data_IF_517833420540
#
_entry.id   IF_517833420540
#
_cell.length_a   1.000
_cell.length_b   1.000
_cell.length_c   1.000
_cell.angle_alpha   90.00
_cell.angle_beta   90.00
_cell.angle_gamma   90.00
#
_symmetry.space_group_name_H-M   'P 1'
#
loop_
_entity.id
_entity.type
_entity.pdbx_description
1 polymer ?
#
# COMPACT_ATOMS: atom_id res chain seq x y z
N UNK A 1 -23.87 -5.61 -65.34
CA UNK A 1 -22.54 -5.38 -64.43
C UNK A 1 -22.97 -3.87 -63.35
N UNK A 2 -24.55 -4.24 -62.95
CA UNK A 2 -24.84 -3.24 -61.05
C UNK A 2 -24.56 -4.15 -60.16
N UNK A 3 -24.92 -5.68 -60.29
CA UNK A 3 -24.85 -5.79 -58.95
C UNK A 3 -23.20 -6.24 -58.45
N UNK A 4 -22.06 -6.25 -59.00
CA UNK A 4 -21.09 -6.79 -58.45
C UNK A 4 -20.77 -5.78 -57.79
N UNK A 5 -20.96 -4.68 -58.35
CA UNK A 5 -20.67 -2.71 -57.56
C UNK A 5 -21.38 -2.87 -56.29
N UNK A 6 -22.44 -3.16 -55.89
CA UNK A 6 -23.66 -3.48 -54.54
C UNK A 6 -22.49 -4.25 -53.05
N UNK A 7 -21.93 -5.07 -54.13
CA UNK A 7 -21.47 -5.93 -52.98
C UNK A 7 -20.61 -5.90 -52.41
N UNK A 8 -19.27 -5.30 -53.32
CA UNK A 8 -18.00 -4.62 -52.92
C UNK A 8 -18.53 -3.70 -52.10
N UNK A 9 -19.37 -2.37 -52.27
CA UNK A 9 -19.56 -1.43 -51.88
C UNK A 9 -19.98 -1.52 -50.16
N UNK A 10 -20.88 -2.70 -50.06
CA UNK A 10 -21.06 -3.33 -48.49
C UNK A 10 -19.82 -4.27 -47.77
N UNK A 11 -19.46 -4.77 -48.53
CA UNK A 11 -17.78 -5.93 -47.87
C UNK A 11 -17.10 -4.61 -47.41
N UNK A 12 -17.05 -3.54 -47.96
CA UNK A 12 -15.66 -2.31 -47.45
C UNK A 12 -16.18 -1.82 -45.97
N UNK A 13 -17.19 -1.66 -46.07
CA UNK A 13 -17.31 -0.72 -44.56
C UNK A 13 -17.48 -1.81 -43.72
N UNK A 14 -17.72 -3.21 -43.69
CA UNK A 14 -17.68 -4.16 -43.24
C UNK A 14 -16.39 -4.54 -42.62
N UNK A 15 -15.43 -4.74 -43.73
CA UNK A 15 -13.59 -4.76 -43.57
C UNK A 15 -13.40 -3.71 -42.82
N UNK A 16 -13.64 -1.91 -42.70
CA UNK A 16 -13.10 -0.84 -42.38
C UNK A 16 -13.19 -1.04 -40.81
N UNK A 17 -14.60 -1.54 -40.67
CA UNK A 17 -15.05 -1.75 -39.32
C UNK A 17 -14.25 -2.24 -38.60
N UNK A 18 -14.23 -3.74 -38.77
CA UNK A 18 -13.21 -4.55 -37.95
C UNK A 18 -11.87 -4.43 -38.29
N UNK A 19 -11.46 -3.52 -39.17
CA UNK A 19 -10.29 -3.21 -38.74
C UNK A 19 -9.82 -1.75 -37.35
N UNK A 20 -11.00 -1.07 -37.65
CA UNK A 20 -11.06 -0.19 -36.30
C UNK A 20 -11.19 -0.84 -35.08
N UNK A 21 -12.25 -1.95 -34.88
CA UNK A 21 -12.58 -2.42 -33.66
C UNK A 21 -11.41 -3.28 -33.42
N UNK A 22 -10.45 -3.77 -33.89
CA UNK A 22 -8.62 -4.70 -34.00
C UNK A 22 -8.10 -3.58 -33.34
N UNK A 23 -8.46 -1.88 -34.10
CA UNK A 23 -7.11 -1.13 -33.45
C UNK A 23 -7.24 -1.10 -31.99
N UNK A 24 -8.83 -0.17 -31.73
CA UNK A 24 -8.92 -0.39 -30.71
C UNK A 24 -9.00 -1.37 -29.58
N UNK A 25 -9.16 -2.65 -29.78
CA UNK A 25 -8.54 -3.38 -28.69
C UNK A 25 -7.26 -3.63 -28.55
N UNK A 26 -6.26 -3.76 -29.43
CA UNK A 26 -5.18 -3.40 -29.36
C UNK A 26 -4.63 -2.40 -28.31
N UNK A 27 -5.18 -1.09 -28.37
CA UNK A 27 -4.68 -0.07 -28.02
C UNK A 27 -4.98 -0.17 -26.16
N UNK A 28 -5.95 -0.38 -26.01
CA UNK A 28 -6.46 -1.39 -25.11
C UNK A 28 -5.58 -2.26 -23.85
N UNK A 29 -5.21 -3.30 -25.04
CA UNK A 29 -4.56 -4.24 -24.04
C UNK A 29 -2.68 -3.42 -24.03
N UNK A 30 -2.72 -2.75 -24.81
CA UNK A 30 -1.36 -2.05 -25.48
C UNK A 30 -1.21 -1.05 -23.21
N UNK A 31 -2.20 -0.11 -23.23
CA UNK A 31 -2.12 0.88 -22.49
C UNK A 31 -2.40 -0.55 -20.78
N UNK A 32 -3.37 -1.76 -20.75
CA UNK A 32 -3.45 -2.03 -19.78
C UNK A 32 -2.35 -2.97 -19.57
N UNK A 33 -0.97 -3.37 -20.83
CA UNK A 33 -0.28 -4.06 -20.31
C UNK A 33 0.92 -3.14 -19.52
N UNK A 34 1.04 -1.73 -20.36
CA UNK A 34 1.40 -0.44 -19.26
C UNK A 34 1.09 -0.41 -18.02
N UNK A 35 -0.27 -0.37 -17.76
CA UNK A 35 -0.67 -0.29 -16.23
C UNK A 35 0.05 -1.47 -15.27
N UNK A 36 -0.45 -2.82 -16.03
CA UNK A 36 0.47 -4.02 -15.06
C UNK A 36 2.12 -4.23 -15.05
N UNK A 37 2.79 -3.84 -15.71
CA UNK A 37 3.95 -3.14 -15.81
C UNK A 37 4.31 -2.57 -14.72
N UNK A 38 4.00 -1.33 -14.76
CA UNK A 38 4.07 0.17 -13.64
C UNK A 38 3.39 -0.62 -12.00
N UNK A 39 2.65 -1.41 -12.07
CA UNK A 39 2.04 -2.23 -11.32
C UNK A 39 2.84 -2.83 -10.37
N UNK A 40 3.70 -3.93 -11.37
CA UNK A 40 4.76 -4.86 -11.14
C UNK A 40 5.56 -3.89 -10.41
N UNK A 41 6.42 -2.83 -10.74
CA UNK A 41 7.42 -2.38 -10.74
C UNK A 41 6.97 -1.66 -9.13
N UNK A 42 6.21 -1.02 -8.87
CA UNK A 42 5.49 -0.86 -7.54
C UNK A 42 5.87 -1.55 -6.60
N UNK A 43 5.14 -2.44 -7.03
CA UNK A 43 4.89 -4.11 -6.11
C UNK A 43 6.71 -4.13 -5.90
N UNK A 44 8.03 -4.31 -6.88
CA UNK A 44 8.60 -4.63 -6.36
C UNK A 44 9.46 -3.65 -5.48
N UNK A 45 9.31 -1.89 -5.80
CA UNK A 45 10.02 -1.13 -4.92
C UNK A 45 9.08 -1.22 -3.32
N UNK A 46 8.15 -2.20 -3.14
CA UNK A 46 7.61 -2.19 -1.49
C UNK A 46 6.26 -1.57 -1.71
N UNK A 47 5.86 -1.50 -2.44
CA UNK A 47 4.38 -0.96 -2.47
C UNK A 47 3.23 -1.64 -2.16
N UNK A 48 2.20 -1.72 -1.56
CA UNK A 48 0.86 -2.14 -1.68
C UNK A 48 0.23 -2.56 -2.24
N UNK A 49 -0.86 -3.63 -2.54
CA UNK A 49 -1.23 -3.79 -4.16
C UNK A 49 -2.36 -2.69 -4.41
N UNK A 50 -3.24 -2.27 -2.96
CA UNK A 50 -4.19 -1.33 -3.64
C UNK A 50 -3.00 0.07 -3.84
N UNK A 51 -2.33 0.11 -3.41
CA UNK A 51 -1.93 1.46 -3.65
C UNK A 51 -0.96 1.29 -5.07
N UNK A 52 -0.21 0.24 -5.45
CA UNK A 52 0.43 -0.10 -6.89
C UNK A 52 -0.30 0.32 -8.11
N UNK A 53 -1.69 -0.60 -7.40
CA UNK A 53 -3.09 -0.54 -9.04
C UNK A 53 -3.62 1.07 -8.55
N UNK A 54 -3.45 2.07 -7.75
CA UNK A 54 -4.01 3.26 -8.03
C UNK A 54 -3.00 4.14 -8.78
N UNK A 55 -1.60 3.87 -8.10
CA UNK A 55 -0.65 4.60 -8.69
C UNK A 55 -0.26 4.36 -10.13
N UNK A 56 -0.44 3.17 -10.39
CA UNK A 56 -0.06 2.82 -11.69
C UNK A 56 -1.23 3.34 -12.80
N UNK A 57 -2.13 3.51 -12.50
CA UNK A 57 -3.51 4.06 -13.37
C UNK A 57 -3.91 5.70 -13.21
N UNK A 58 -3.23 6.31 -12.19
CA UNK A 58 -2.37 8.13 -12.23
C UNK A 58 -1.74 7.96 -12.68
N UNK A 59 -0.39 7.43 -12.97
CA UNK A 59 0.85 7.11 -13.95
C UNK A 59 0.50 7.56 -15.29
N UNK A 60 0.04 6.83 -15.95
CA UNK A 60 -0.93 6.50 -17.30
C UNK A 60 -1.81 7.77 -17.64
N UNK A 61 -1.15 8.15 -18.72
CA UNK A 61 -2.30 8.59 -19.65
C UNK A 61 -3.52 8.06 -20.86
N UNK A 62 -3.88 9.28 -21.17
CA UNK A 62 -5.51 9.21 -22.05
C UNK A 62 -6.74 8.08 -21.85
N UNK A 63 -7.91 7.72 -22.69
CA UNK A 63 -8.89 7.56 -22.27
C UNK A 63 -8.99 6.01 -21.88
N UNK A 64 -8.00 4.99 -22.10
CA UNK A 64 -8.16 3.82 -20.97
C UNK A 64 -7.70 3.96 -19.25
N UNK A 65 -6.39 4.86 -19.55
CA UNK A 65 -6.43 5.14 -18.02
C UNK A 65 -7.12 6.02 -17.29
N UNK A 66 -7.82 6.32 -18.12
CA UNK A 66 -9.53 7.47 -17.03
C UNK A 66 -10.53 6.05 -16.89
N UNK A 67 -10.46 5.24 -17.76
CA UNK A 67 -11.50 4.30 -16.93
C UNK A 67 -10.98 3.37 -16.43
N UNK A 68 -9.78 2.84 -16.00
CA UNK A 68 -8.78 2.21 -14.84
C UNK A 68 -9.19 2.76 -13.55
N UNK A 69 -8.30 4.19 -14.05
CA UNK A 69 -9.10 5.18 -12.79
C UNK A 69 -10.39 5.24 -11.92
N UNK A 70 -11.14 4.99 -13.07
CA UNK A 70 -12.74 5.44 -12.58
C UNK A 70 -13.45 3.62 -12.59
N UNK A 71 -12.83 2.62 -12.79
CA UNK A 71 -12.96 1.46 -12.34
C UNK A 71 -12.30 1.28 -11.16
N UNK A 72 -10.95 1.28 -10.66
CA UNK A 72 -10.89 1.50 -8.95
C UNK A 72 -11.23 2.44 -8.26
N UNK A 73 -11.56 3.45 -8.46
CA UNK A 73 -12.80 4.51 -7.74
C UNK A 73 -14.44 3.67 -7.54
N UNK A 74 -14.58 3.25 -8.61
CA UNK A 74 -15.69 2.13 -8.33
C UNK A 74 -15.87 0.95 -7.53
N UNK A 75 -14.73 0.25 -7.27
CA UNK A 75 -14.23 -0.89 -6.38
C UNK A 75 -14.44 -0.06 -5.09
N UNK A 76 -13.41 0.90 -5.19
CA UNK A 76 -13.51 1.45 -3.73
C UNK A 76 -14.57 1.59 -2.97
N UNK A 77 -15.20 2.31 -3.71
CA UNK A 77 -16.58 3.19 -3.01
C UNK A 77 -17.53 1.46 -2.92
N UNK A 78 -17.70 0.76 -3.92
CA UNK A 78 -18.38 -0.44 -3.68
C UNK A 78 -18.11 -1.35 -2.63
N UNK A 79 -16.52 -1.46 -1.64
CA UNK A 79 -15.67 -2.27 -0.88
C UNK A 79 -15.63 -3.44 -2.09
N UNK A 80 -15.43 -3.26 -3.04
CA UNK A 80 -15.20 -4.77 -4.04
C UNK A 80 -13.79 -4.99 -4.06
N UNK A 81 -13.44 -6.14 -4.52
CA UNK A 81 -12.35 -6.45 -5.42
C UNK A 81 -11.73 -5.33 -6.18
N UNK A 82 -11.00 -4.50 -6.64
CA UNK A 82 -10.39 -4.09 -7.96
C UNK A 82 -10.58 -4.65 -8.99
N UNK A 83 -10.07 -6.24 -8.43
CA UNK A 83 -9.96 -6.89 -9.78
C UNK A 83 -11.26 -7.62 -10.53
N UNK A 84 -12.40 -7.47 -9.61
CA UNK A 84 -13.84 -7.63 -10.25
C UNK A 84 -14.52 -6.74 -11.08
N UNK A 85 -13.98 -5.75 -10.69
CA UNK A 85 -14.60 -4.46 -11.20
C UNK A 85 -13.89 -4.43 -13.04
N UNK A 86 -12.17 -4.55 -12.81
CA UNK A 86 -12.16 -5.04 -14.08
C UNK A 86 -12.56 -5.74 -14.55
N UNK A 87 -12.53 -7.15 -14.45
CA UNK A 87 -13.82 -8.33 -15.12
C UNK A 87 -14.34 -7.88 -15.50
N UNK A 88 -15.44 -6.67 -14.66
CA UNK A 88 -16.55 -6.26 -15.48
C UNK A 88 -16.02 -5.73 -16.37
N UNK A 89 -14.94 -4.73 -16.64
CA UNK A 89 -14.89 -3.58 -17.41
C UNK A 89 -14.21 -4.31 -18.81
N UNK A 90 -14.13 -5.70 -18.37
CA UNK A 90 -13.29 -6.48 -19.74
C UNK A 90 -14.47 -7.08 -20.64
N UNK A 91 -15.44 -7.68 -19.46
CA UNK A 91 -16.41 -7.74 -20.50
C UNK A 91 -17.62 -6.91 -21.04
N UNK A 92 -17.72 -5.46 -20.32
CA UNK A 92 -18.46 -4.42 -20.90
C UNK A 92 -17.39 -4.53 -22.65
N UNK A 93 -16.31 -4.13 -22.70
CA UNK A 93 -15.26 -3.80 -23.76
C UNK A 93 -15.25 -4.94 -24.81
N UNK A 94 -15.90 -6.93 -24.43
CA UNK A 94 -15.40 -7.87 -25.13
C UNK A 94 -13.93 -7.72 -25.41
N UNK A 95 -12.94 -7.83 -24.72
CA UNK A 95 -11.62 -7.84 -24.42
C UNK A 95 -11.71 -9.37 -23.60
N UNK A 96 -11.09 -10.27 -23.83
CA UNK A 96 -11.52 -11.59 -23.07
C UNK A 96 -10.28 -11.88 -22.45
N UNK A 97 -8.98 -11.02 -22.89
CA UNK A 97 -7.49 -11.02 -22.05
C UNK A 97 -7.82 -10.23 -21.03
N UNK A 98 -8.17 -9.11 -21.00
CA UNK A 98 -8.86 -8.17 -19.40
C UNK A 98 -9.08 -9.19 -18.57
N UNK A 99 -10.29 -10.22 -18.94
CA UNK A 99 -10.74 -10.62 -18.08
C UNK A 99 -10.62 -11.53 -17.23
N UNK A 100 -9.45 -12.53 -18.26
CA UNK A 100 -8.65 -13.75 -17.95
C UNK A 100 -7.39 -13.58 -17.04
N UNK A 101 -6.97 -12.04 -17.30
CA UNK A 101 -5.99 -11.67 -16.01
C UNK A 101 -6.79 -11.32 -14.89
N UNK A 102 -7.84 -10.48 -14.67
CA UNK A 102 -8.82 -10.14 -13.66
C UNK A 102 -9.19 -11.21 -13.22
N UNK A 103 -9.91 -12.44 -13.88
CA UNK A 103 -9.75 -13.08 -13.21
C UNK A 103 -8.68 -14.18 -12.32
N UNK A 104 -7.28 -14.57 -12.89
CA UNK A 104 -6.34 -15.03 -12.03
C UNK A 104 -6.05 -14.25 -10.85
N UNK A 105 -6.04 -12.77 -11.03
CA UNK A 105 -5.24 -11.56 -9.78
C UNK A 105 -6.28 -12.30 -8.80
N UNK A 106 -7.86 -12.07 -9.20
CA UNK A 106 -8.79 -12.32 -8.14
C UNK A 106 -9.01 -13.57 -7.33
N UNK A 107 -8.30 -14.73 -8.09
CA UNK A 107 -8.28 -15.77 -7.41
C UNK A 107 -7.09 -15.71 -6.57
N UNK A 108 -5.83 -15.02 -6.72
CA UNK A 108 -4.50 -15.12 -5.89
C UNK A 108 -4.70 -13.76 -5.01
N UNK A 109 -5.20 -13.12 -5.59
CA UNK A 109 -4.84 -11.30 -5.13
C UNK A 109 -5.81 -11.67 -3.18
N UNK A 110 -7.24 -12.44 -2.76
CA UNK A 110 -7.63 -12.50 -1.91
C UNK A 110 -6.85 -13.16 -0.95
N UNK A 111 -6.13 -13.82 -1.31
CA UNK A 111 -5.41 -14.92 -0.28
C UNK A 111 -3.66 -13.81 0.17
N UNK A 112 -2.94 -13.29 -0.91
CA UNK A 112 -2.00 -12.73 -0.59
C UNK A 112 -2.20 -10.95 0.28
N UNK A 113 -3.57 -10.19 -0.97
CA UNK A 113 -3.71 -9.23 -0.01
C UNK A 113 -4.38 -9.23 1.64
N UNK A 114 -4.60 -9.93 2.21
CA UNK A 114 -4.96 -9.81 3.80
C UNK A 114 -4.06 -10.22 4.23
N UNK A 115 -3.12 -11.20 3.74
CA UNK A 115 -1.79 -11.67 4.76
C UNK A 115 -1.37 -10.46 4.57
N UNK A 116 -0.65 -9.84 3.66
CA UNK A 116 0.30 -8.53 3.66
C UNK A 116 -0.17 -7.37 4.25
N UNK A 117 -1.49 -7.36 4.44
CA UNK A 117 -2.38 -5.73 5.29
C UNK A 117 -1.80 -6.43 6.53
N UNK A 118 -2.76 -7.46 7.23
CA UNK A 118 -1.90 -8.31 8.51
C UNK A 118 -0.55 -7.59 8.69
N UNK A 119 0.71 -8.58 8.10
CA UNK A 119 1.69 -8.28 8.42
C UNK A 119 1.84 -6.86 8.25
N UNK A 120 1.95 -5.83 7.62
CA UNK A 120 1.84 -4.29 7.73
C UNK A 120 2.22 -4.17 9.13
N UNK A 121 0.24 -4.30 9.03
CA UNK A 121 0.06 -3.85 10.33
C UNK A 121 0.62 -4.14 11.86
N UNK A 122 1.38 -5.81 11.86
CA UNK A 122 2.05 -6.38 12.43
C UNK A 122 3.41 -5.37 12.67
N UNK A 123 4.04 -5.36 11.42
CA UNK A 123 5.38 -4.30 11.35
C UNK A 123 5.37 -3.00 11.81
N UNK A 124 4.02 -2.23 11.62
CA UNK A 124 3.90 -0.89 12.51
C UNK A 124 4.00 -1.16 13.65
N UNK A 125 3.28 -1.99 14.27
CA UNK A 125 2.99 -2.65 15.89
C UNK A 125 4.38 -2.82 16.37
N UNK A 126 5.59 -3.62 15.60
CA UNK A 126 6.61 -3.75 16.00
C UNK A 126 7.52 -2.64 16.07
N UNK A 127 7.63 -1.96 15.16
CA UNK A 127 8.00 -0.68 15.11
C UNK A 127 7.96 0.37 16.49
N UNK A 128 6.30 0.31 16.60
CA UNK A 128 6.22 1.23 17.41
C UNK A 128 6.34 0.98 19.18
N UNK A 129 6.77 -0.65 19.26
CA UNK A 129 6.96 -1.08 20.47
C UNK A 129 8.79 -0.99 20.36
N UNK A 130 9.25 -0.66 19.18
CA UNK A 130 10.89 -0.61 19.07
C UNK A 130 11.50 1.08 19.89
N UNK A 131 10.14 1.73 19.32
CA UNK A 131 10.46 3.06 19.65
C UNK A 131 10.00 3.29 20.83
N UNK A 132 9.28 2.96 21.71
CA UNK A 132 8.54 2.49 23.05
C UNK A 132 10.02 2.30 23.81
N UNK A 133 10.27 0.93 23.67
CA UNK A 133 11.39 0.53 24.24
C UNK A 133 12.45 0.92 24.27
N UNK A 134 12.76 1.80 23.42
CA UNK A 134 14.18 2.99 23.14
C UNK A 134 13.95 4.30 24.03
N UNK A 135 13.03 4.11 24.14
CA UNK A 135 12.27 5.52 25.31
C UNK A 135 12.16 5.08 26.56
N UNK A 136 11.84 3.72 26.89
CA UNK A 136 11.87 2.75 28.52
C UNK A 136 13.35 2.80 28.46
N UNK A 137 14.23 2.40 28.22
CA UNK A 137 15.48 2.13 28.59
C UNK A 137 15.79 3.54 28.28
N UNK A 138 15.89 4.79 27.95
CA UNK A 138 16.64 6.18 28.14
C UNK A 138 15.67 6.49 29.63
N UNK A 139 14.65 6.24 29.63
CA UNK A 139 14.04 6.40 30.59
C UNK A 139 14.78 5.94 32.12
N UNK A 140 15.04 4.38 32.71
CA UNK A 140 15.63 3.82 32.99
C UNK A 140 16.84 3.92 33.23
N UNK A 141 17.76 4.92 32.67
CA UNK A 141 19.14 5.38 32.65
C UNK A 141 18.87 6.08 33.58
N UNK A 142 17.82 6.98 33.80
CA UNK A 142 17.45 8.42 34.68
C UNK A 142 17.37 7.53 36.30
N UNK A 143 16.38 6.40 36.54
CA UNK A 143 16.34 5.76 37.77
C UNK A 143 17.85 5.55 38.69
N UNK A 144 18.97 5.49 37.67
CA UNK A 144 20.02 4.64 37.93
C UNK A 144 20.70 6.04 38.83
N UNK A 145 20.34 7.61 38.30
CA UNK A 145 21.28 8.56 38.93
C UNK A 145 20.70 9.00 39.89
N UNK A 146 19.44 9.00 40.46
CA UNK A 146 18.68 8.72 42.13
C UNK A 146 19.53 8.37 43.21
N UNK A 147 19.85 7.26 43.18
CA UNK A 147 20.61 6.06 43.63
C UNK A 147 21.86 6.49 44.83
N UNK A 148 23.11 7.00 43.94
CA UNK A 148 24.22 7.54 44.58
C UNK A 148 23.90 9.51 45.30
N UNK A 149 22.66 9.79 44.44
CA UNK A 149 22.56 11.20 45.46
C UNK A 149 22.00 10.84 46.78
N UNK A 150 21.43 9.61 46.89
CA UNK A 150 20.68 9.79 48.07
C UNK A 150 21.41 8.89 49.16
N UNK A 151 22.39 7.99 48.43
CA UNK A 151 23.70 7.64 49.82
C UNK A 151 24.54 8.40 50.15
N UNK A 152 25.04 9.91 49.70
CA UNK A 152 25.49 10.84 49.52
C UNK A 152 24.72 11.74 50.55
N UNK A 153 23.52 12.07 50.76
CA UNK A 153 23.03 12.43 51.51
C UNK A 153 22.51 11.88 52.80
N UNK A 154 22.41 10.64 52.79
CA UNK A 154 22.61 9.97 54.43
C UNK A 154 24.04 10.02 54.93
N UNK A 155 25.21 9.59 54.24
CA UNK A 155 26.49 9.79 54.46
C UNK A 155 26.68 11.55 55.25
N UNK A 156 26.06 12.47 54.23
CA UNK A 156 26.60 14.03 54.92
C UNK A 156 25.76 14.37 56.19
N UNK A 157 24.36 13.41 56.62
CA UNK A 157 23.83 14.06 57.40
C UNK A 157 24.30 12.68 58.51
N UNK A 158 25.21 11.30 58.59
CA UNK A 158 25.80 11.51 59.56
C UNK A 158 26.87 11.82 59.86
N UNK A 159 27.83 12.64 59.17
CA UNK A 159 28.97 13.29 59.15
C UNK A 159 28.65 14.48 59.57
N UNK A 160 27.04 15.65 59.39
CA UNK A 160 26.74 16.79 60.58
C UNK A 160 26.30 16.03 61.43
N UNK A 161 25.35 14.65 62.19
CA UNK A 161 25.18 14.54 63.30
C UNK A 161 26.17 14.15 64.19
N UNK A 162 26.89 13.73 63.82
CA UNK A 162 28.39 13.19 64.43
C UNK A 162 28.89 14.35 65.23
N UNK A 163 29.36 15.30 65.06
CA UNK A 163 29.67 16.49 65.81
C UNK A 163 28.71 17.02 66.44
N UNK A 164 27.65 17.37 66.17
CA UNK A 164 26.54 17.69 66.87
C UNK A 164 25.76 16.33 68.36
N UNK A 165 25.77 15.33 68.09
CA UNK A 165 25.60 14.70 69.13
C UNK A 165 27.05 14.68 70.04
N UNK A 166 28.16 14.75 69.56
CA UNK A 166 29.36 14.83 70.38
C UNK A 166 29.39 16.54 71.04
N UNK A 167 28.88 17.39 70.68
CA UNK A 167 28.34 18.36 71.78
C UNK A 167 27.65 18.30 72.89
N UNK A 168 26.11 18.10 72.32
CA UNK A 168 25.10 17.46 72.96
C UNK A 168 25.34 16.68 74.90
N UNK A 169 26.57 15.76 74.18
CA UNK A 169 26.67 14.86 75.37
C UNK A 169 28.70 15.14 76.47
N UNK A 170 28.89 15.74 75.03
CA UNK A 170 29.78 16.75 76.29
C UNK A 170 29.27 18.10 76.92
N UNK A 171 28.26 18.36 76.66
CA UNK A 171 27.93 19.51 77.03
C UNK A 171 26.87 19.46 78.18
N UNK A 172 26.35 18.27 78.11
CA UNK A 172 25.38 17.67 79.75
C UNK A 172 26.14 16.63 80.65
#
# INVERSE_FOLDING_TARGET
MSVAGGAVGLLLPAQMMRRTARSRRRSVLHAFSAFLDLVNVLLAGGAGIETALVASAEAGDGWVFEHLRACLVRARLRRRSPWHELRSLGIRWGIPELVEVAGSMSLSGEHGARIRTSLAARADSMRARQVAEIEAIAQSATERMGLPVMLLFVGFMVLLGYPALQEVVMNM
#
